data_IF_463390746693
#
_entry.id   IF_463390746693
#
_cell.length_a   1.000
_cell.length_b   1.000
_cell.length_c   1.000
_cell.angle_alpha   90.00
_cell.angle_beta   90.00
_cell.angle_gamma   90.00
#
_symmetry.space_group_name_H-M   'P 1'
#
loop_
_entity.id
_entity.type
_entity.pdbx_description
1 polymer ?
#
# COMPACT_ATOMS: atom_id res chain seq x y z
N UNK A 1 -1.52 12.39 74.07
CA UNK A 1 -1.42 11.61 73.28
C UNK A 1 -1.48 12.08 71.54
N UNK A 2 -1.67 12.79 70.90
CA UNK A 2 -2.13 13.42 69.75
C UNK A 2 -1.18 14.46 68.88
N UNK A 3 -0.63 12.89 68.01
CA UNK A 3 0.71 13.67 66.82
C UNK A 3 -0.04 13.98 65.87
N UNK A 4 0.03 15.22 65.55
CA UNK A 4 -0.90 15.67 64.33
C UNK A 4 0.30 15.36 63.05
N UNK A 5 -0.48 14.65 62.32
CA UNK A 5 0.55 13.96 61.10
C UNK A 5 0.16 14.72 60.31
N UNK A 6 1.09 15.30 59.44
CA UNK A 6 1.58 17.13 58.77
C UNK A 6 1.23 15.27 57.53
N UNK A 7 -0.01 15.84 56.32
CA UNK A 7 0.00 15.49 55.21
C UNK A 7 1.15 16.17 54.27
N UNK A 8 2.10 15.79 53.85
CA UNK A 8 3.07 16.06 52.70
C UNK A 8 2.37 15.94 51.40
N UNK A 9 1.73 17.09 51.01
CA UNK A 9 1.50 17.20 49.82
C UNK A 9 2.53 17.67 48.61
N UNK A 10 2.99 15.80 48.38
CA UNK A 10 4.29 15.98 46.92
C UNK A 10 3.36 16.12 45.80
N UNK A 11 3.75 17.21 45.37
CA UNK A 11 3.34 17.42 43.61
C UNK A 11 4.29 16.96 42.71
N UNK A 12 4.19 15.86 42.76
CA UNK A 12 4.55 14.64 41.56
C UNK A 12 4.30 15.17 39.92
N UNK A 13 5.42 16.24 39.71
CA UNK A 13 5.85 16.69 38.53
C UNK A 13 6.58 15.65 37.69
N UNK A 14 7.29 14.53 37.78
CA UNK A 14 7.88 13.58 37.53
C UNK A 14 7.46 12.14 36.76
N UNK A 15 6.58 11.92 36.37
CA UNK A 15 5.90 10.57 36.00
C UNK A 15 6.48 10.55 34.53
N UNK A 16 7.35 10.51 33.99
CA UNK A 16 7.86 10.65 32.44
C UNK A 16 7.44 9.05 31.77
N UNK A 17 5.95 9.19 31.60
CA UNK A 17 5.25 7.74 30.78
C UNK A 17 6.49 7.48 29.17
N UNK A 18 6.47 6.50 29.10
CA UNK A 18 7.41 5.46 27.75
C UNK A 18 6.33 4.89 27.60
N UNK A 19 5.19 5.78 26.79
CA UNK A 19 4.39 4.79 25.99
C UNK A 19 4.89 3.43 25.06
N UNK A 20 4.56 2.92 24.73
CA UNK A 20 4.84 1.86 23.73
C UNK A 20 4.13 1.77 22.38
N UNK A 21 4.76 2.32 21.21
CA UNK A 21 4.52 2.25 19.89
C UNK A 21 4.67 0.71 19.24
N UNK A 22 3.55 0.63 18.54
CA UNK A 22 3.72 -0.93 18.41
C UNK A 22 3.29 -0.77 16.90
N UNK A 23 4.05 -0.93 15.60
CA UNK A 23 4.21 -0.70 14.35
C UNK A 23 3.75 -2.30 13.77
N UNK A 24 2.94 -2.60 12.66
CA UNK A 24 3.08 -3.65 11.79
C UNK A 24 2.42 -3.50 10.75
N UNK A 25 2.80 -4.20 10.14
CA UNK A 25 2.37 -4.40 8.52
C UNK A 25 1.54 -5.79 8.68
N UNK A 26 0.51 -5.66 7.73
CA UNK A 26 -0.11 -6.56 7.01
C UNK A 26 -0.90 -6.93 5.53
N UNK A 27 -0.96 -7.72 5.15
CA UNK A 27 -1.46 -8.17 3.76
C UNK A 27 -0.97 -8.61 2.52
N UNK A 28 -1.05 -9.04 1.66
CA UNK A 28 -0.53 -10.42 0.96
C UNK A 28 0.92 -9.11 0.25
N UNK A 29 0.90 -8.08 0.41
CA UNK A 29 1.90 -7.74 -0.11
C UNK A 29 3.32 -7.35 0.65
N UNK A 30 4.77 -6.99 0.25
CA UNK A 30 5.38 -6.28 0.83
C UNK A 30 5.89 -5.11 1.10
N UNK A 31 6.53 -4.22 2.09
CA UNK A 31 6.85 -3.31 2.14
C UNK A 31 7.47 -2.97 3.44
N UNK A 32 8.17 -1.78 3.88
CA UNK A 32 8.82 -1.33 5.14
C UNK A 32 7.93 -0.12 5.26
N UNK A 33 7.60 -0.33 6.66
CA UNK A 33 7.11 1.81 7.78
C UNK A 33 8.21 1.65 8.48
N UNK A 34 8.76 2.98 7.91
CA UNK A 34 10.03 3.81 8.64
C UNK A 34 9.50 4.56 9.36
N UNK A 35 9.57 4.62 10.69
CA UNK A 35 9.81 6.20 11.47
C UNK A 35 10.36 7.25 11.54
N UNK A 36 10.46 8.44 11.47
CA UNK A 36 11.19 9.34 11.69
C UNK A 36 10.70 10.37 12.88
N UNK A 37 11.79 10.44 13.68
CA UNK A 37 11.84 11.12 14.90
C UNK A 37 12.81 11.83 14.76
N UNK A 38 12.99 13.06 15.50
CA UNK A 38 13.50 13.98 15.80
C UNK A 38 14.53 13.75 17.43
N UNK A 39 15.27 12.74 16.93
CA UNK A 39 16.64 13.03 17.07
C UNK A 39 17.37 11.10 17.46
N UNK A 40 16.49 10.17 17.73
CA UNK A 40 17.17 9.14 17.69
C UNK A 40 16.36 7.75 17.86
N UNK A 41 15.51 7.00 17.45
CA UNK A 41 15.02 5.81 17.25
C UNK A 41 14.42 5.45 16.23
N UNK A 42 14.61 5.18 15.22
CA UNK A 42 14.17 4.49 14.01
C UNK A 42 13.80 3.57 14.01
N UNK A 43 12.65 3.02 14.00
CA UNK A 43 11.54 2.24 13.95
C UNK A 43 11.34 1.40 12.29
N UNK A 44 12.21 0.32 12.10
CA UNK A 44 12.40 -0.23 10.91
C UNK A 44 11.39 -1.57 11.07
N UNK A 45 10.05 -1.48 10.40
CA UNK A 45 9.98 -2.36 10.32
C UNK A 45 9.28 -3.63 9.09
N UNK A 46 10.16 -4.28 8.61
CA UNK A 46 10.78 -4.75 7.29
C UNK A 46 10.56 -6.41 7.52
N UNK A 47 10.01 -6.45 6.57
CA UNK A 47 10.10 -8.40 5.90
C UNK A 47 9.63 -8.53 4.53
N UNK A 48 10.72 -8.87 3.62
CA UNK A 48 10.28 -9.14 2.57
C UNK A 48 10.12 -10.78 2.09
N UNK A 49 9.92 -11.33 3.61
CA UNK A 49 9.58 -12.79 3.34
C UNK A 49 8.00 -13.32 4.14
N UNK A 50 7.46 -12.23 5.09
CA UNK A 50 6.49 -12.44 5.82
C UNK A 50 5.55 -11.54 6.04
N UNK A 51 4.16 -11.54 5.85
CA UNK A 51 2.79 -10.84 5.21
C UNK A 51 2.84 -10.19 6.84
N UNK A 52 3.36 -10.33 7.84
CA UNK A 52 2.75 -9.67 9.12
C UNK A 52 3.99 -9.54 9.90
N UNK A 53 4.69 -8.18 9.74
CA UNK A 53 5.72 -8.02 10.57
C UNK A 53 5.71 -7.23 12.04
N UNK A 54 6.03 -6.90 13.24
CA UNK A 54 6.02 -6.77 14.11
C UNK A 54 7.01 -5.87 14.96
N UNK A 55 6.98 -4.25 15.06
CA UNK A 55 8.28 -3.96 15.57
C UNK A 55 7.79 -3.23 16.56
N UNK A 56 7.96 -2.71 17.57
CA UNK A 56 7.65 -2.33 18.98
C UNK A 56 8.80 -0.97 19.18
N UNK A 57 8.81 -0.49 19.80
CA UNK A 57 9.65 1.03 20.62
C UNK A 57 9.14 2.22 21.90
N UNK A 58 9.56 1.52 22.76
CA UNK A 58 9.03 2.96 23.70
C UNK A 58 9.78 4.54 23.46
N UNK A 59 8.24 5.27 23.33
CA UNK A 59 8.85 6.63 22.97
C UNK A 59 8.68 7.55 24.55
N UNK A 60 9.42 8.65 24.59
CA UNK A 60 8.50 9.51 25.49
C UNK A 60 7.45 10.25 25.39
N UNK A 61 6.77 10.01 26.18
CA UNK A 61 5.24 10.66 25.94
C UNK A 61 5.11 11.79 25.59
N UNK A 62 4.41 12.48 24.41
CA UNK A 62 3.73 13.84 24.08
C UNK A 62 5.19 13.92 22.86
N UNK A 63 5.18 12.80 22.28
CA UNK A 63 5.63 13.30 20.93
C UNK A 63 5.58 12.83 19.86
N UNK A 64 5.77 13.56 18.67
CA UNK A 64 5.12 13.51 17.33
C UNK A 64 6.33 12.59 16.63
N UNK A 65 5.43 11.56 15.98
CA UNK A 65 5.79 10.54 15.39
C UNK A 65 5.63 10.68 13.52
N UNK A 66 6.73 10.59 12.52
CA UNK A 66 6.28 10.58 11.27
C UNK A 66 6.48 9.48 10.89
N UNK A 67 5.52 8.19 10.40
CA UNK A 67 5.43 6.84 9.88
C UNK A 67 5.54 6.92 8.56
N UNK A 68 6.43 6.35 7.67
CA UNK A 68 6.45 6.88 6.27
C UNK A 68 6.60 4.99 6.04
N UNK A 69 5.07 4.55 5.00
CA UNK A 69 5.44 3.42 4.34
C UNK A 69 6.24 3.28 2.67
N UNK A 70 6.90 2.02 2.82
CA UNK A 70 7.47 1.90 1.58
C UNK A 70 7.16 0.79 0.92
N UNK A 71 6.52 0.57 -0.29
CA UNK A 71 5.54 -0.49 -0.23
C UNK A 71 7.39 -0.89 -1.42
N UNK A 72 7.21 -2.69 -1.34
CA UNK A 72 8.12 -3.32 -2.49
C UNK A 72 8.00 -3.38 -3.82
N UNK A 73 8.96 -3.29 -5.06
CA UNK A 73 8.59 -2.84 -6.21
C UNK A 73 6.89 -3.93 -6.87
N UNK A 74 6.52 -4.72 -6.19
CA UNK A 74 5.81 -5.74 -6.54
C UNK A 74 4.19 -5.47 -5.68
N UNK A 75 4.44 -4.29 -4.85
CA UNK A 75 3.33 -4.32 -3.96
C UNK A 75 2.55 -2.56 -4.03
N UNK A 76 1.61 -2.31 -3.17
CA UNK A 76 0.90 -1.40 -2.52
C UNK A 76 0.92 -1.22 -2.12
N UNK A 77 0.97 -0.04 -1.33
CA UNK A 77 0.56 0.63 0.03
C UNK A 77 -0.87 1.13 0.31
N UNK A 78 -1.57 0.38 0.39
CA UNK A 78 -3.07 0.75 0.54
C UNK A 78 -3.64 1.36 2.22
N UNK A 79 -2.85 1.60 3.43
CA UNK A 79 -3.32 2.38 4.16
C UNK A 79 -3.23 2.04 5.66
N UNK A 80 -2.79 3.15 6.07
CA UNK A 80 -2.87 3.01 7.62
C UNK A 80 -4.15 2.40 8.14
N UNK A 81 -4.22 1.27 9.68
CA UNK A 81 -5.08 1.32 10.50
C UNK A 81 -6.33 2.21 10.71
N UNK A 82 -5.10 3.68 11.50
CA UNK A 82 -5.32 4.64 12.36
C UNK A 82 -6.44 5.59 11.32
N UNK A 83 -7.67 6.03 11.67
CA UNK A 83 -8.34 6.99 10.89
C UNK A 83 -7.91 8.26 11.04
N UNK A 84 -6.73 8.65 12.40
CA UNK A 84 -5.87 10.01 11.90
C UNK A 84 -5.24 9.72 10.66
N UNK A 85 -4.66 8.89 9.92
CA UNK A 85 -3.71 9.05 9.00
C UNK A 85 -4.45 8.18 8.06
N UNK A 86 -5.28 8.88 7.48
CA UNK A 86 -6.32 8.89 6.12
C UNK A 86 -5.22 8.81 5.06
N UNK A 87 -5.55 7.59 4.55
CA UNK A 87 -5.17 7.46 2.98
C UNK A 87 -3.41 6.92 3.11
N UNK A 88 -2.59 6.74 1.71
CA UNK A 88 -1.64 6.06 1.94
C UNK A 88 -0.21 7.09 1.92
N UNK A 89 -0.39 8.54 2.50
CA UNK A 89 0.73 9.18 2.50
C UNK A 89 1.10 9.00 4.01
N UNK A 90 2.09 9.60 4.51
CA UNK A 90 3.16 10.15 5.46
C UNK A 90 2.21 10.08 6.49
N UNK A 91 2.07 9.02 7.52
CA UNK A 91 1.13 9.43 8.82
C UNK A 91 1.98 9.77 10.02
N UNK A 92 0.94 11.18 10.49
CA UNK A 92 1.64 11.81 11.97
C UNK A 92 0.77 11.47 12.63
N UNK A 93 1.48 10.95 14.05
CA UNK A 93 0.85 10.48 15.14
C UNK A 93 1.82 11.20 16.33
N UNK A 94 0.83 11.68 17.67
CA UNK A 94 1.45 12.23 18.54
C UNK A 94 1.16 10.88 20.18
N UNK A 95 2.27 10.42 19.83
CA UNK A 95 2.30 9.16 21.01
C UNK A 95 2.17 9.74 22.54
N UNK A 96 0.95 9.66 23.66
CA UNK A 96 0.72 9.95 24.15
C UNK A 96 0.47 9.05 25.27
N UNK A 97 -0.14 7.89 24.93
CA UNK A 97 -0.50 6.01 25.86
C UNK A 97 0.28 5.13 24.48
N UNK A 98 -0.03 3.98 25.10
CA UNK A 98 0.50 2.86 24.49
C UNK A 98 -0.50 2.87 22.71
N UNK A 99 0.17 2.71 21.17
CA UNK A 99 -0.35 2.81 20.53
C UNK A 99 0.07 1.68 19.48
N UNK A 100 -1.14 1.26 18.89
CA UNK A 100 -1.01 0.18 17.28
C UNK A 100 -1.18 0.61 16.50
N UNK A 101 -0.62 0.38 15.46
CA UNK A 101 -0.45 1.34 14.11
C UNK A 101 -0.48 -0.16 13.24
N UNK A 102 -1.24 -0.33 11.91
CA UNK A 102 -0.87 -1.88 11.21
C UNK A 102 -1.18 -0.62 10.10
N UNK A 103 0.14 -0.90 8.74
CA UNK A 103 -0.02 -0.08 7.45
C UNK A 103 -0.27 -2.04 6.74
N UNK A 104 -0.84 -1.44 5.30
CA UNK A 104 -1.45 -2.71 4.93
C UNK A 104 -0.99 -2.20 3.47
N UNK A 105 0.26 -3.31 2.88
CA UNK A 105 0.84 -3.68 1.67
C UNK A 105 -0.17 -5.08 0.97
N UNK A 106 -0.28 -4.82 -0.54
CA UNK A 106 -1.12 -5.49 -1.34
C UNK A 106 -0.20 -5.75 -2.68
N UNK A 107 -0.54 -6.96 -3.63
CA UNK A 107 0.53 -6.84 -4.10
C UNK A 107 -0.75 -6.32 -5.28
N UNK A 108 0.32 -6.09 -6.27
CA UNK A 108 -0.30 -5.20 -7.61
C UNK A 108 -0.93 -6.11 -8.25
N UNK A 109 -2.41 -5.84 -8.51
CA UNK A 109 -3.49 -6.51 -9.41
C UNK A 109 -2.60 -6.83 -10.76
N UNK A 110 -2.85 -7.83 -11.65
CA UNK A 110 -2.32 -8.01 -12.47
C UNK A 110 -2.65 -7.34 -14.31
N UNK A 111 -3.33 -6.38 -13.90
CA UNK A 111 -3.68 -5.25 -14.59
C UNK A 111 -3.93 -3.80 -14.83
N UNK A 112 -2.76 -2.98 -15.29
CA UNK A 112 -2.48 -1.93 -14.85
C UNK A 112 -2.98 -0.89 -16.29
N UNK A 113 -3.87 -0.19 -15.90
CA UNK A 113 -4.12 0.96 -16.69
C UNK A 113 -3.06 2.37 -16.50
N UNK A 114 -2.62 2.83 -17.74
CA UNK A 114 -1.78 4.29 -17.87
C UNK A 114 -2.80 5.11 -18.71
N UNK A 115 -3.32 6.40 -17.89
CA UNK A 115 -3.37 7.29 -18.69
C UNK A 115 -2.50 8.62 -18.97
N UNK A 116 -2.25 9.38 -20.33
CA UNK A 116 -1.62 10.66 -19.88
C UNK A 116 -2.40 11.70 -18.94
N UNK A 117 -1.84 12.33 -18.26
CA UNK A 117 -2.25 12.92 -17.00
C UNK A 117 -2.94 12.36 -15.94
N UNK A 118 -3.28 11.40 -15.66
CA UNK A 118 -3.67 10.62 -14.65
C UNK A 118 -2.45 9.49 -14.14
N UNK A 119 -2.97 9.54 -12.49
CA UNK A 119 -2.47 8.05 -11.96
C UNK A 119 -2.55 6.87 -12.48
N UNK A 120 -1.64 5.91 -12.84
CA UNK A 120 -1.61 4.35 -12.85
C UNK A 120 -3.10 3.84 -11.88
N UNK A 121 -4.09 3.04 -12.50
CA UNK A 121 -5.06 2.56 -11.64
C UNK A 121 -4.65 0.47 -11.65
N UNK A 122 -4.56 -0.27 -10.93
CA UNK A 122 -4.32 -1.35 -10.87
C UNK A 122 -5.53 -2.09 -10.74
N UNK A 123 -6.22 -3.39 -11.60
CA UNK A 123 -7.56 -4.19 -11.52
C UNK A 123 -7.35 -5.09 -11.66
N UNK A 124 -7.61 -6.24 -11.19
CA UNK A 124 -8.34 -7.48 -10.79
C UNK A 124 -8.95 -8.13 -12.18
N UNK A 125 -10.03 -7.48 -12.84
CA UNK A 125 -10.79 -7.62 -13.73
C UNK A 125 -10.66 -6.66 -14.96
N UNK A 126 -11.02 -6.81 -16.31
CA UNK A 126 -10.88 -6.77 -17.68
C UNK A 126 -11.70 -5.60 -17.43
N UNK A 127 -13.15 -5.92 -17.08
CA UNK A 127 -14.24 -4.83 -16.86
C UNK A 127 -14.22 -4.07 -16.06
N UNK A 128 -13.40 -3.61 -14.95
CA UNK A 128 -12.96 -2.74 -13.92
C UNK A 128 -11.87 -1.93 -14.55
N UNK A 129 -10.96 -2.33 -15.30
CA UNK A 129 -10.21 -2.17 -15.91
C UNK A 129 -10.61 -1.09 -17.04
N UNK A 130 -11.47 -1.32 -17.41
CA UNK A 130 -11.93 -0.60 -19.04
C UNK A 130 -12.96 0.33 -18.20
N UNK A 131 -13.92 0.25 -17.54
CA UNK A 131 -14.17 1.39 -16.75
C UNK A 131 -13.34 2.53 -16.15
N UNK A 132 -12.00 2.10 -16.24
CA UNK A 132 -10.94 3.34 -15.86
C UNK A 132 -10.50 3.93 -16.86
N UNK A 133 -10.19 3.01 -18.16
CA UNK A 133 -9.97 3.51 -19.03
C UNK A 133 -9.98 4.87 -19.79
N UNK A 134 -10.02 5.45 -20.63
CA UNK A 134 -9.34 6.73 -21.43
C UNK A 134 -8.90 6.40 -22.74
N UNK A 135 -9.73 7.52 -23.29
CA UNK A 135 -9.09 7.92 -24.92
C UNK A 135 -7.38 7.31 -25.11
N UNK A 136 -6.90 6.41 -25.66
CA UNK A 136 -5.73 6.35 -25.94
C UNK A 136 -4.45 6.32 -24.05
N UNK A 137 -5.20 5.31 -23.62
CA UNK A 137 -5.36 4.41 -22.40
C UNK A 137 -3.76 3.34 -22.29
N UNK A 138 -3.28 3.20 -21.89
CA UNK A 138 -2.12 1.61 -22.11
C UNK A 138 -2.57 0.97 -20.94
N UNK A 139 -2.73 -0.43 -21.53
CA UNK A 139 -3.58 -1.53 -20.19
C UNK A 139 -2.28 -2.44 -20.35
N UNK A 140 -1.59 -2.47 -19.48
CA UNK A 140 -0.62 -3.10 -19.50
C UNK A 140 -0.74 -4.41 -18.24
N UNK A 141 -0.61 -5.73 -19.06
CA UNK A 141 -1.49 -7.26 -18.22
C UNK A 141 0.00 -7.75 -17.98
N UNK A 142 -0.16 -8.59 -16.64
CA UNK A 142 1.50 -9.05 -16.19
C UNK A 142 1.35 -10.49 -16.75
N UNK A 143 2.75 -11.59 -16.91
CA UNK A 143 2.70 -12.36 -17.21
C UNK A 143 1.71 -13.50 -16.71
N UNK A 144 0.96 -13.60 -17.23
CA UNK A 144 0.14 -14.55 -16.40
C UNK A 144 -0.57 -15.49 -17.05
N UNK A 145 -1.80 -16.50 -16.88
CA UNK A 145 -2.76 -16.86 -17.33
C UNK A 145 -4.27 -16.50 -16.83
N UNK A 146 -4.89 -15.46 -17.69
CA UNK A 146 -6.01 -14.92 -17.36
C UNK A 146 -7.67 -15.77 -17.32
N UNK A 147 -8.49 -15.77 -16.24
CA UNK A 147 -9.20 -16.58 -16.07
C UNK A 147 -10.59 -15.96 -16.71
N UNK A 148 -10.26 -15.09 -17.24
CA UNK A 148 -11.80 -14.04 -17.81
C UNK A 148 -11.28 -14.01 -19.64
N UNK A 149 -11.97 -13.99 -20.69
CA UNK A 149 -11.77 -13.55 -21.78
C UNK A 149 -11.96 -11.97 -22.02
N UNK A 150 -11.23 -11.49 -22.62
CA UNK A 150 -11.43 -10.15 -22.86
C UNK A 150 -12.50 -9.46 -23.87
N UNK A 151 -13.66 -8.86 -23.39
CA UNK A 151 -14.73 -8.35 -24.27
C UNK A 151 -14.24 -7.06 -24.54
N UNK A 152 -13.53 -6.62 -25.23
CA UNK A 152 -12.93 -5.19 -25.97
C UNK A 152 -14.69 -4.63 -26.62
N UNK A 153 -14.54 -3.59 -25.65
CA UNK A 153 -16.49 -2.85 -25.92
C UNK A 153 -16.13 -1.63 -25.61
N UNK A 154 -15.01 -0.56 -26.19
CA UNK A 154 -14.45 0.40 -25.86
C UNK A 154 -14.89 1.67 -26.59
N UNK A 155 -15.68 2.80 -26.86
CA UNK A 155 -16.08 3.70 -28.40
C UNK A 155 -14.60 4.45 -28.18
N UNK A 156 -13.33 4.22 -27.39
CA UNK A 156 -12.41 4.80 -27.75
C UNK A 156 -10.86 4.06 -28.11
N UNK A 157 -10.21 4.38 -28.71
CA UNK A 157 -8.83 3.74 -29.06
C UNK A 157 -8.42 3.14 -27.30
N UNK A 158 -7.56 1.99 -27.25
CA UNK A 158 -6.71 1.63 -26.32
C UNK A 158 -5.39 1.03 -26.72
N UNK A 159 -4.20 0.83 -26.39
CA UNK A 159 -3.08 -0.11 -26.20
C UNK A 159 -3.64 -1.08 -25.20
N UNK A 160 -3.37 -2.46 -25.50
CA UNK A 160 -3.43 -3.35 -24.85
C UNK A 160 -1.75 -4.39 -24.80
N UNK A 161 -0.88 -4.36 -23.63
CA UNK A 161 0.32 -4.98 -23.92
C UNK A 161 0.36 -5.69 -22.66
N UNK A 162 0.99 -7.17 -23.41
CA UNK A 162 0.77 -8.19 -22.31
C UNK A 162 1.98 -8.48 -22.35
N UNK A 163 2.53 -9.26 -20.94
CA UNK A 163 3.82 -10.08 -20.80
C UNK A 163 4.67 -9.38 -19.84
N UNK A 164 3.99 -8.44 -18.67
CA UNK A 164 4.62 -7.53 -17.98
C UNK A 164 4.85 -8.55 -16.75
N UNK A 165 6.20 -8.01 -16.37
CA UNK A 165 6.78 -8.86 -14.76
C UNK A 165 5.33 -8.07 -13.68
N UNK A 166 5.47 -8.76 -12.70
CA UNK A 166 4.77 -8.15 -11.34
C UNK A 166 4.53 -6.73 -10.62
N UNK A 167 5.96 -6.34 -11.28
CA UNK A 167 6.20 -4.99 -10.99
C UNK A 167 5.67 -3.97 -12.14
N UNK A 168 4.89 -4.41 -12.88
CA UNK A 168 5.34 -3.60 -14.73
C UNK A 168 6.30 -2.78 -15.18
N UNK A 169 7.40 -3.48 -15.01
CA UNK A 169 8.90 -2.87 -15.48
C UNK A 169 9.62 -3.04 -16.30
N UNK A 170 8.95 -4.73 -16.77
CA UNK A 170 10.15 -5.67 -17.75
C UNK A 170 8.49 -6.12 -18.50
N UNK A 171 8.86 -6.09 -19.34
CA UNK A 171 7.73 -6.99 -20.53
C UNK A 171 8.88 -8.10 -21.22
N UNK A 172 8.89 -8.84 -20.71
CA UNK A 172 9.97 -10.44 -21.01
C UNK A 172 8.82 -12.09 -21.12
N UNK A 173 7.89 -11.71 -20.95
CA UNK A 173 6.56 -13.15 -21.82
C UNK A 173 5.46 -12.28 -22.20
N UNK A 174 4.72 -13.39 -22.28
CA UNK A 174 3.11 -13.19 -23.16
C UNK A 174 1.81 -13.24 -21.73
N UNK A 175 0.97 -12.56 -21.68
CA UNK A 175 0.00 -13.09 -21.04
C UNK A 175 -1.20 -13.97 -21.95
N UNK A 176 -1.75 -14.65 -21.30
CA UNK A 176 -2.48 -15.72 -21.84
C UNK A 176 -4.04 -15.48 -21.35
N UNK A 177 -4.95 -15.21 -22.48
CA UNK A 177 -6.29 -14.89 -22.50
C UNK A 177 -7.33 -15.90 -22.87
N UNK A 178 -8.20 -16.83 -22.17
CA UNK A 178 -9.05 -17.92 -22.63
C UNK A 178 -10.07 -17.59 -23.81
N UNK A 179 -9.56 -16.39 -24.34
CA UNK A 179 -10.78 -15.66 -25.63
C UNK A 179 -10.99 -13.63 -25.67
N UNK A 180 -10.45 -13.91 -26.79
CA UNK A 180 -10.51 -12.30 -27.26
C UNK A 180 -11.55 -11.64 -28.29
N UNK A 181 -12.84 -11.25 -27.74
CA UNK A 181 -13.59 -10.53 -28.99
C UNK A 181 -13.73 -8.79 -28.81
N UNK A 182 -14.03 -8.55 -29.95
CA UNK A 182 -13.69 -7.13 -29.98
C UNK A 182 -15.12 -6.72 -30.86
N UNK A 183 -15.68 -5.91 -29.89
CA UNK A 183 -17.44 -5.64 -30.32
C UNK A 183 -17.11 -4.41 -31.08
N UNK A 184 -16.27 -3.18 -30.65
CA UNK A 184 -16.35 -2.16 -30.84
C UNK A 184 -15.13 -1.19 -31.00
N UNK A 185 -14.16 -0.31 -31.30
CA UNK A 185 -13.23 0.44 -31.25
C UNK A 185 -11.58 0.08 -31.86
N UNK A 186 -10.58 0.61 -31.97
CA UNK A 186 -9.65 -0.12 -32.74
C UNK A 186 -8.07 0.15 -31.04
N UNK A 187 -7.57 -0.96 -31.20
CA UNK A 187 -6.77 -1.27 -30.44
C UNK A 187 -5.69 -1.74 -30.90
N UNK A 188 -4.52 -1.43 -30.46
CA UNK A 188 -2.83 -2.00 -30.78
C UNK A 188 -2.98 -2.95 -29.51
N UNK A 189 -2.49 -4.32 -30.28
CA UNK A 189 -2.75 -5.43 -28.92
C UNK A 189 -1.08 -6.20 -29.22
N UNK A 190 -0.04 -6.21 -27.87
CA UNK A 190 1.02 -6.75 -27.87
C UNK A 190 1.23 -7.67 -26.99
N UNK A 191 1.77 -8.73 -27.26
CA UNK A 191 2.25 -10.02 -26.52
C UNK A 191 1.36 -10.61 -25.81
N UNK A 192 0.25 -11.00 -26.49
CA UNK A 192 -1.02 -11.68 -26.24
C UNK A 192 -0.95 -13.28 -26.79
N UNK A 193 -1.21 -13.91 -25.90
CA UNK A 193 -1.64 -15.25 -26.51
C UNK A 193 -2.83 -15.45 -25.92
N UNK A 194 -4.03 -15.83 -27.26
CA UNK A 194 -5.32 -16.70 -26.83
C UNK A 194 -5.44 -17.87 -27.34
N UNK A 195 -6.15 -18.67 -26.13
CA UNK A 195 -6.66 -20.07 -26.10
C UNK A 195 -7.80 -20.27 -26.06
#
# INVERSE_FOLDING_TARGET
FGTVATVKTETYTGWKLNPTLTVSTTGNGGGTINSIYPASGLITCSNPQQPNDICATTISSERDVKLIASPDATSLFTGWSLGSCPGTGPCMITVSLDAAITGTFTKMPPIKVVSTGYQPTYHTTFPDAFNTARENSIIQLQEALFESSLLFNLPFPVSILGGFDAGFTMQNGFSTLPGLTISSGSSTIDRLIVK
#
